data_IF_240189584979
#
_entry.id   IF_240189584979
#
_cell.length_a   1.000
_cell.length_b   1.000
_cell.length_c   1.000
_cell.angle_alpha   90.00
_cell.angle_beta   90.00
_cell.angle_gamma   90.00
#
_symmetry.space_group_name_H-M   'P 1'
#
loop_
_entity.id
_entity.type
_entity.pdbx_description
1 polymer ?
#
# COMPACT_ATOMS: atom_id res chain seq x y z
N UNK A 1 13.53 -23.67 -14.61
CA UNK A 1 12.41 -22.57 -15.16
C UNK A 1 12.87 -21.02 -15.11
N UNK A 2 13.35 -20.62 -15.78
CA UNK A 2 14.25 -18.89 -16.58
C UNK A 2 13.14 -18.41 -16.50
N UNK A 3 12.78 -17.28 -15.63
CA UNK A 3 11.63 -16.12 -15.68
C UNK A 3 12.51 -15.42 -17.06
N UNK A 4 11.79 -15.62 -17.82
CA UNK A 4 11.97 -15.08 -19.77
C UNK A 4 11.38 -13.96 -19.24
N UNK A 5 11.90 -12.46 -18.75
CA UNK A 5 11.61 -11.28 -18.11
C UNK A 5 11.78 -10.50 -20.12
N UNK A 6 12.19 -10.94 -20.89
CA UNK A 6 13.05 -10.85 -21.80
C UNK A 6 11.82 -10.83 -23.28
N UNK A 7 10.95 -10.09 -23.36
CA UNK A 7 10.03 -10.17 -23.97
C UNK A 7 10.41 -9.73 -26.22
N UNK A 8 11.96 -9.70 -25.69
CA UNK A 8 12.96 -9.30 -26.41
C UNK A 8 12.32 -7.81 -27.21
N UNK A 9 12.44 -7.50 -28.75
CA UNK A 9 11.89 -6.27 -28.64
C UNK A 9 10.72 -5.25 -28.65
N UNK A 10 9.59 -6.17 -27.79
CA UNK A 10 8.15 -6.23 -27.74
C UNK A 10 8.45 -5.55 -26.36
N UNK A 11 9.27 -6.12 -25.46
CA UNK A 11 9.18 -5.36 -23.92
C UNK A 11 8.65 -4.11 -23.58
N UNK A 12 9.34 -3.56 -24.30
CA UNK A 12 9.34 -2.20 -24.26
C UNK A 12 7.64 -1.81 -24.45
N UNK A 13 6.71 -2.38 -24.91
CA UNK A 13 5.38 -2.15 -25.38
C UNK A 13 4.95 -2.60 -24.22
N UNK A 14 4.70 -3.92 -24.02
CA UNK A 14 4.19 -4.59 -22.49
C UNK A 14 4.58 -4.01 -21.25
N UNK A 15 5.58 -3.62 -20.43
CA UNK A 15 6.60 -3.52 -19.15
C UNK A 15 5.62 -2.27 -19.17
N UNK A 16 5.43 -1.24 -19.96
CA UNK A 16 4.67 0.27 -19.38
C UNK A 16 3.37 -0.23 -18.93
N UNK A 17 2.82 -1.57 -19.19
CA UNK A 17 1.04 -1.59 -18.45
C UNK A 17 1.27 -2.33 -17.19
N UNK A 18 2.43 -2.80 -17.21
CA UNK A 18 2.63 -3.30 -15.63
C UNK A 18 3.64 -2.57 -14.71
N UNK A 19 3.86 -1.83 -15.57
CA UNK A 19 4.74 -0.38 -14.56
C UNK A 19 3.94 0.38 -13.68
N UNK A 20 3.08 0.58 -14.71
CA UNK A 20 1.62 1.62 -14.39
C UNK A 20 1.00 0.87 -13.04
N UNK A 21 0.72 -0.39 -13.61
CA UNK A 21 0.10 -1.50 -12.31
C UNK A 21 0.68 -1.19 -10.92
N UNK A 22 2.17 -1.72 -11.17
CA UNK A 22 3.13 -2.05 -10.01
C UNK A 22 3.00 -0.60 -9.43
N UNK A 23 2.72 0.59 -9.81
CA UNK A 23 2.67 2.23 -9.18
C UNK A 23 1.20 2.26 -8.63
N UNK A 24 0.41 1.62 -9.75
CA UNK A 24 -0.86 2.01 -8.60
C UNK A 24 -1.09 0.87 -7.49
N UNK A 25 -0.25 -0.30 -7.20
CA UNK A 25 -0.55 -1.44 -6.57
C UNK A 25 0.38 -0.44 -4.94
N UNK A 26 1.46 -0.02 -5.28
CA UNK A 26 2.80 0.63 -4.54
C UNK A 26 2.03 1.79 -3.63
N UNK A 27 0.66 2.89 -4.53
CA UNK A 27 0.31 3.73 -4.27
C UNK A 27 -0.63 3.36 -3.18
N UNK A 28 -1.91 2.10 -3.35
CA UNK A 28 -2.67 1.57 -2.94
C UNK A 28 -2.24 1.21 -1.31
N UNK A 29 -1.15 0.41 -1.64
CA UNK A 29 -0.38 -0.26 -0.43
C UNK A 29 0.30 0.92 1.13
N UNK A 30 1.44 1.91 -0.05
CA UNK A 30 1.19 3.44 1.11
C UNK A 30 0.12 4.31 1.21
N UNK A 31 -1.19 3.95 0.43
CA UNK A 31 -2.42 4.97 1.18
C UNK A 31 -3.25 4.02 2.25
N UNK A 32 -3.35 2.90 2.38
CA UNK A 32 -3.63 2.01 3.08
C UNK A 32 -3.07 1.80 4.38
N UNK A 33 -1.57 1.78 4.48
CA UNK A 33 -0.73 1.90 5.46
C UNK A 33 -0.99 3.32 6.37
N UNK A 34 -0.96 4.12 5.47
CA UNK A 34 -1.01 5.53 6.11
C UNK A 34 -2.49 5.75 6.80
N UNK A 35 -3.48 5.33 5.99
CA UNK A 35 -4.56 5.53 6.89
C UNK A 35 -4.95 4.68 8.18
N UNK A 36 -4.13 3.37 7.84
CA UNK A 36 -4.20 2.50 9.46
C UNK A 36 -3.41 3.41 10.04
N UNK A 37 -2.28 4.30 10.14
CA UNK A 37 -1.23 4.54 11.00
C UNK A 37 -2.05 5.47 11.68
N UNK A 38 -2.98 6.58 10.77
CA UNK A 38 -3.79 8.02 11.19
C UNK A 38 -4.87 7.33 12.07
N UNK A 39 -5.63 6.03 11.96
CA UNK A 39 -6.57 5.81 12.25
C UNK A 39 -6.23 5.02 13.81
N UNK A 40 -5.16 4.20 14.07
CA UNK A 40 -4.21 3.54 14.96
C UNK A 40 -3.83 4.70 16.16
N UNK A 41 -3.31 5.59 15.89
CA UNK A 41 -3.18 7.29 16.67
C UNK A 41 -4.19 7.35 17.59
N UNK A 42 -5.35 7.82 16.31
CA UNK A 42 -6.86 8.24 16.82
C UNK A 42 -7.37 7.30 17.90
N UNK A 43 -7.51 5.78 17.74
CA UNK A 43 -7.39 5.07 18.63
C UNK A 43 -7.19 4.59 19.81
N UNK A 44 -5.71 4.87 19.72
CA UNK A 44 -5.09 5.33 20.87
C UNK A 44 -5.17 6.40 21.93
N UNK A 45 -5.71 7.21 21.21
CA UNK A 45 -6.18 8.81 22.21
C UNK A 45 -7.92 8.50 22.63
N UNK A 46 -8.70 7.60 21.64
CA UNK A 46 -10.02 7.52 22.37
C UNK A 46 -10.14 6.48 23.23
N UNK A 47 -8.97 5.24 23.23
CA UNK A 47 -9.04 4.55 24.30
C UNK A 47 -8.53 5.04 25.29
N UNK A 48 -7.36 5.96 25.82
CA UNK A 48 -7.19 6.17 27.02
C UNK A 48 -8.59 7.55 27.74
N UNK A 49 -8.98 8.14 26.78
CA UNK A 49 -10.31 9.00 27.01
C UNK A 49 -11.39 8.19 28.04
N UNK A 50 -11.53 6.62 27.14
CA UNK A 50 -12.48 6.30 27.65
C UNK A 50 -11.79 5.03 29.08
N UNK A 51 -10.45 4.72 29.07
CA UNK A 51 -10.23 4.47 30.20
C UNK A 51 -10.23 5.45 31.28
N UNK A 52 -10.20 6.60 31.46
CA UNK A 52 -9.81 7.41 32.19
C UNK A 52 -11.46 7.91 32.90
N UNK A 53 -12.56 7.35 31.82
CA UNK A 53 -13.68 7.86 32.08
C UNK A 53 -14.42 6.36 32.57
N UNK A 54 -13.86 5.43 32.63
CA UNK A 54 -14.14 4.05 33.35
C UNK A 54 -13.71 3.93 35.04
N UNK A 55 -14.84 4.31 35.47
CA UNK A 55 -14.69 4.65 37.25
C UNK A 55 -14.23 3.25 37.72
#
# INVERSE_FOLDING_TARGET
MSFDFDAGKYAIYLWPAFAVSAVAFAWLIGDSLATARRWRREAERLQAEFDEQRP
#
